data_IF_096599223800
#
_entry.id   IF_096599223800
#
_cell.length_a   1.000
_cell.length_b   1.000
_cell.length_c   1.000
_cell.angle_alpha   90.00
_cell.angle_beta   90.00
_cell.angle_gamma   90.00
#
_symmetry.space_group_name_H-M   'P 1'
#
loop_
_entity.id
_entity.type
_entity.pdbx_description
1 polymer ?
#
# COMPACT_ATOMS: atom_id res chain seq x y z
N UNK A 1 -0.11 14.62 13.61
CA UNK A 1 0.06 16.34 14.32
C UNK A 1 0.93 16.21 15.24
N UNK A 2 0.53 15.63 16.84
CA UNK A 2 0.99 15.96 17.55
C UNK A 2 2.36 15.18 17.71
N UNK A 3 2.90 13.84 17.39
CA UNK A 3 4.05 13.47 17.43
C UNK A 3 4.90 14.21 16.21
N UNK A 4 4.46 14.71 15.30
CA UNK A 4 5.55 15.59 14.07
C UNK A 4 5.84 16.91 14.61
N UNK A 5 4.49 17.60 15.63
CA UNK A 5 4.94 18.69 16.38
C UNK A 5 6.34 18.39 17.37
N UNK A 6 6.26 17.23 17.91
CA UNK A 6 7.50 16.47 18.73
C UNK A 6 8.58 16.62 18.54
N UNK A 7 8.56 16.43 17.05
CA UNK A 7 9.61 16.21 15.94
C UNK A 7 10.42 17.47 15.51
N UNK A 8 9.69 19.03 15.72
CA UNK A 8 9.81 19.92 15.55
C UNK A 8 9.35 20.31 14.10
N UNK A 9 8.79 19.57 13.33
CA UNK A 9 8.49 19.75 12.22
C UNK A 9 7.72 21.00 11.69
N UNK A 10 7.72 21.60 10.73
CA UNK A 10 6.88 22.27 9.95
C UNK A 10 5.49 22.16 9.61
N UNK A 11 4.62 22.79 10.92
CA UNK A 11 3.20 22.64 10.41
C UNK A 11 2.80 22.36 9.20
N UNK A 12 3.39 23.43 8.14
CA UNK A 12 2.84 23.10 7.03
C UNK A 12 3.36 21.67 5.82
N UNK A 13 3.98 21.09 6.59
CA UNK A 13 5.38 20.06 5.98
C UNK A 13 4.51 18.71 6.73
N UNK A 14 3.78 19.07 7.89
CA UNK A 14 3.35 17.52 8.71
C UNK A 14 1.60 17.77 7.70
N UNK A 15 0.99 19.08 7.77
CA UNK A 15 -0.46 18.91 7.08
C UNK A 15 -0.27 18.30 5.96
N UNK A 16 0.68 18.84 4.89
CA UNK A 16 0.94 18.40 3.48
C UNK A 16 1.35 17.01 3.69
N UNK A 17 1.99 16.19 4.77
CA UNK A 17 1.98 15.01 4.25
C UNK A 17 0.86 13.95 5.23
N UNK A 18 -0.12 14.41 6.12
CA UNK A 18 -0.96 13.77 6.64
C UNK A 18 -2.03 13.98 5.32
N UNK A 19 -2.01 14.96 5.00
CA UNK A 19 -3.24 15.19 3.69
C UNK A 19 -2.95 13.69 2.76
N UNK A 20 -1.90 13.90 2.21
CA UNK A 20 -1.01 13.27 1.21
C UNK A 20 -1.51 11.56 1.51
N UNK A 21 -1.04 11.90 3.12
CA UNK A 21 -1.38 10.28 3.42
C UNK A 21 -2.96 10.00 3.11
N UNK A 22 -3.90 10.68 3.57
CA UNK A 22 -5.35 10.24 3.71
C UNK A 22 -5.93 9.99 2.49
N UNK A 23 -5.46 11.06 1.47
CA UNK A 23 -5.89 10.90 -0.07
C UNK A 23 -5.49 9.37 -0.29
N UNK A 24 -4.18 9.11 -0.09
CA UNK A 24 -3.80 7.66 -0.76
C UNK A 24 -4.42 6.68 0.16
N UNK A 25 -4.75 6.66 1.65
CA UNK A 25 -5.16 5.47 1.70
C UNK A 25 -6.72 5.25 1.62
N UNK A 26 -7.82 6.67 1.92
CA UNK A 26 -8.67 6.67 0.74
C UNK A 26 -8.90 6.25 -0.44
N UNK A 27 -8.14 6.50 -1.49
CA UNK A 27 -8.03 6.66 -2.63
C UNK A 27 -7.52 4.77 -3.11
N UNK A 28 -6.92 4.19 -2.31
CA UNK A 28 -6.36 2.50 -2.08
C UNK A 28 -7.58 1.72 -1.39
N UNK A 29 -8.35 2.34 -0.41
CA UNK A 29 -9.18 1.40 -0.13
C UNK A 29 -10.15 1.65 -1.44
N UNK A 30 -10.93 2.36 -1.69
CA UNK A 30 -11.85 2.97 -2.54
C UNK A 30 -11.08 1.38 -3.94
N UNK A 31 -10.01 1.60 -4.22
CA UNK A 31 -9.78 0.55 -5.15
C UNK A 31 -9.80 -0.49 -5.29
N UNK A 32 -9.48 -1.29 -4.26
CA UNK A 32 -9.44 -2.29 -3.11
C UNK A 32 -10.86 -2.70 -3.13
N UNK A 33 -11.77 -1.60 -2.55
CA UNK A 33 -13.11 -2.06 -2.50
C UNK A 33 -14.27 -2.41 -3.93
N UNK A 34 -13.65 -1.20 -4.93
CA UNK A 34 -13.96 -1.75 -6.89
C UNK A 34 -13.71 -2.77 -7.32
N UNK A 35 -12.11 -2.89 -7.18
CA UNK A 35 -11.37 -3.70 -7.91
C UNK A 35 -10.93 -5.16 -7.39
N UNK A 36 -11.11 -5.16 -6.50
CA UNK A 36 -10.76 -6.79 -5.33
C UNK A 36 -9.56 -7.25 -5.58
N UNK A 37 -8.49 -6.03 -5.99
CA UNK A 37 -6.58 -6.52 -6.27
C UNK A 37 -6.38 -6.20 -4.63
N UNK A 38 -5.78 -7.17 -3.76
CA UNK A 38 -5.29 -7.09 -2.61
C UNK A 38 -4.08 -6.49 -2.91
N UNK A 39 -2.91 -6.27 -3.62
CA UNK A 39 -1.90 -5.40 -3.71
C UNK A 39 -2.04 -4.56 -4.97
N UNK A 40 -2.05 -3.28 -4.50
CA UNK A 40 -2.15 -1.78 -5.28
C UNK A 40 -1.64 -0.57 -4.90
N UNK A 41 -0.14 -0.40 -5.54
CA UNK A 41 0.38 0.61 -5.58
C UNK A 41 -0.51 1.76 -4.96
N UNK A 42 0.11 2.78 -4.08
CA UNK A 42 -0.40 4.18 -4.09
C UNK A 42 -0.09 4.98 -5.17
N UNK A 43 -1.28 5.61 -5.43
CA UNK A 43 -0.81 6.31 -6.99
C UNK A 43 -0.13 7.55 -6.72
N UNK A 44 -0.75 8.23 -5.46
CA UNK A 44 0.55 9.43 -4.94
C UNK A 44 1.34 8.69 -3.57
N UNK A 45 2.79 9.29 -3.55
CA UNK A 45 3.17 9.11 -2.47
C UNK A 45 3.50 10.63 -1.63
N UNK A 46 3.15 10.30 -0.22
CA UNK A 46 3.30 11.57 0.37
C UNK A 46 4.27 12.36 0.30
N UNK A 47 5.47 11.67 0.25
CA UNK A 47 6.83 12.08 0.09
C UNK A 47 6.46 12.92 -0.81
N UNK A 48 6.66 12.45 -2.21
CA UNK A 48 7.16 12.63 -3.20
C UNK A 48 5.66 14.33 -3.43
N UNK A 49 4.49 14.20 -3.06
CA UNK A 49 3.75 14.71 -3.32
C UNK A 49 4.12 16.39 -2.13
N UNK A 50 4.40 15.82 -1.09
CA UNK A 50 4.95 16.90 0.10
C UNK A 50 6.38 17.84 -0.67
N UNK A 51 7.39 17.27 -1.19
CA UNK A 51 8.40 17.50 -2.19
C UNK A 51 8.04 18.12 -3.08
N UNK A 52 7.22 17.89 -3.90
CA UNK A 52 6.58 18.61 -5.15
C UNK A 52 5.99 20.45 -4.79
N UNK A 53 5.09 20.02 -3.56
CA UNK A 53 4.13 21.28 -3.11
C UNK A 53 4.55 21.95 -2.57
N UNK A 54 5.52 21.96 -1.10
CA UNK A 54 6.52 22.47 -0.56
C UNK A 54 7.69 23.01 -0.68
N UNK A 55 9.05 21.93 -1.67
CA UNK A 55 10.44 21.89 -1.69
C UNK A 55 11.17 21.91 -0.48
N UNK A 56 12.36 20.88 -1.62
CA UNK A 56 13.03 20.46 0.11
C UNK A 56 13.83 21.47 0.46
N UNK A 57 13.92 23.02 -0.13
CA UNK A 57 15.00 23.94 0.19
C UNK A 57 14.27 24.99 1.31
N UNK A 58 12.82 25.19 1.56
CA UNK A 58 12.36 25.83 2.37
C UNK A 58 12.65 25.25 3.80
N UNK A 59 12.25 23.78 3.70
CA UNK A 59 12.49 23.01 5.15
C UNK A 59 13.64 22.84 5.96
N UNK A 60 13.13 22.98 7.33
CA UNK A 60 14.35 22.67 8.01
C UNK A 60 14.56 20.98 8.08
N UNK A 61 15.47 20.70 8.85
CA UNK A 61 16.45 19.34 8.42
C UNK A 61 15.64 18.43 8.96
N UNK A 62 14.91 18.59 10.78
CA UNK A 62 14.58 17.76 10.93
C UNK A 62 12.65 17.53 9.74
N UNK A 63 12.39 18.02 9.22
CA UNK A 63 11.03 18.10 8.40
C UNK A 63 11.47 17.11 7.12
N UNK A 64 12.55 17.72 6.96
CA UNK A 64 13.02 16.49 5.73
C UNK A 64 13.60 15.12 6.10
N UNK A 65 13.89 14.88 7.42
CA UNK A 65 13.99 13.60 7.91
C UNK A 65 12.77 12.91 7.95
N UNK A 66 12.20 13.39 8.84
CA UNK A 66 9.95 12.73 8.81
C UNK A 66 9.44 12.23 7.48
N UNK A 67 9.94 13.58 6.70
CA UNK A 67 8.73 13.28 4.92
C UNK A 67 9.73 11.93 4.61
N UNK A 68 11.20 12.03 5.20
CA UNK A 68 11.67 10.69 3.75
C UNK A 68 11.42 9.49 4.88
N UNK A 69 11.06 9.64 6.23
CA UNK A 69 10.76 7.94 7.02
C UNK A 69 9.02 8.00 6.88
N UNK A 70 8.83 9.21 6.51
CA UNK A 70 7.23 8.99 6.15
C UNK A 70 6.65 7.78 4.85
N UNK A 71 7.69 7.93 3.91
CA UNK A 71 7.49 7.03 3.09
C UNK A 71 7.82 5.08 3.47
N UNK A 72 7.76 4.67 4.29
CA UNK A 72 7.98 3.91 5.00
C UNK A 72 6.40 3.63 5.89
N UNK A 73 5.66 4.30 6.05
CA UNK A 73 4.39 4.86 5.84
C UNK A 73 3.44 4.29 4.28
N UNK A 74 3.83 3.87 3.71
CA UNK A 74 3.70 3.83 2.19
C UNK A 74 3.94 2.86 1.32
N UNK A 75 5.48 2.80 2.13
CA UNK A 75 6.02 1.14 1.80
C UNK A 75 5.39 -0.29 2.09
N UNK A 76 4.83 -1.10 1.30
CA UNK A 76 3.76 -2.36 0.98
C UNK A 76 2.54 -1.47 0.75
N UNK A 77 2.14 -1.18 -0.07
CA UNK A 77 0.94 -0.47 -0.69
C UNK A 77 -0.06 -1.74 -1.02
N UNK A 78 -0.96 -1.92 0.36
CA UNK A 78 -2.18 -2.63 0.45
C UNK A 78 -2.52 -1.75 2.20
N UNK A 79 -2.78 -0.83 1.98
CA UNK A 79 -2.87 0.00 3.20
C UNK A 79 -3.16 -0.48 5.04
N UNK A 80 -2.24 -0.43 5.32
CA UNK A 80 -2.04 -1.13 6.76
C UNK A 80 -3.05 -1.50 7.72
N UNK A 81 -3.80 -0.15 7.36
CA UNK A 81 -5.43 -0.09 8.39
C UNK A 81 -6.37 0.05 7.53
N UNK A 82 -6.10 0.70 6.49
CA UNK A 82 -7.78 1.30 5.88
C UNK A 82 -8.14 0.40 4.41
N UNK A 83 -7.80 -0.83 4.88
CA UNK A 83 -7.48 -1.89 3.40
C UNK A 83 -8.25 -2.94 4.43
N UNK A 84 -7.70 -3.12 5.55
CA UNK A 84 -8.31 -4.32 6.60
C UNK A 84 -9.86 -3.74 6.95
N UNK A 85 -9.78 -2.52 7.29
CA UNK A 85 -11.40 -2.26 7.74
C UNK A 85 -12.14 -2.35 6.85
N UNK A 86 -11.64 -2.28 5.15
CA UNK A 86 -13.05 -2.40 4.54
C UNK A 86 -13.74 -3.99 4.57
N UNK A 87 -12.30 -5.04 4.26
CA UNK A 87 -12.73 -6.18 4.78
C UNK A 87 -13.98 -6.68 6.01
N UNK A 88 -13.45 -6.03 6.87
CA UNK A 88 -13.84 -6.02 8.25
C UNK A 88 -15.58 -5.62 8.00
N UNK A 89 -15.49 -4.62 7.65
CA UNK A 89 -17.05 -4.03 7.49
C UNK A 89 -18.05 -4.90 6.37
N UNK A 90 -17.24 -6.16 5.90
CA UNK A 90 -17.76 -6.78 4.70
C UNK A 90 -18.40 -7.90 6.10
N UNK A 91 -17.23 -8.47 6.59
CA UNK A 91 -17.29 -9.48 7.74
C UNK A 91 -18.21 -9.23 8.90
N UNK A 92 -18.68 -7.89 9.49
CA UNK A 92 -19.88 -7.61 10.51
C UNK A 92 -20.30 -8.06 10.86
N UNK A 93 -21.33 -8.54 10.24
CA UNK A 93 -22.31 -9.67 10.38
C UNK A 93 -23.04 -8.67 11.55
N UNK A 94 -23.41 -9.53 12.52
CA UNK A 94 -24.28 -9.02 13.82
C UNK A 94 -23.26 -8.48 14.97
N UNK A 95 -22.24 -8.42 14.70
CA UNK A 95 -21.23 -8.16 15.65
C UNK A 95 -21.34 -6.22 15.72
N UNK A 96 -21.21 -5.84 17.48
CA UNK A 96 -20.81 -4.75 17.82
C UNK A 96 -19.43 -3.89 16.75
N UNK A 97 -19.83 -2.81 16.29
CA UNK A 97 -18.75 -1.96 15.33
C UNK A 97 -17.42 -1.86 16.37
N UNK A 98 -18.03 -1.05 17.17
CA UNK A 98 -16.87 -0.86 18.36
C UNK A 98 -15.65 -1.61 18.40
N UNK A 99 -16.48 -2.99 18.81
CA UNK A 99 -15.40 -3.83 19.41
C UNK A 99 -14.90 -4.47 18.54
N UNK A 100 -15.16 -4.84 17.79
CA UNK A 100 -14.43 -5.05 16.24
C UNK A 100 -13.35 -4.16 15.47
N UNK A 101 -13.80 -3.40 16.04
CA UNK A 101 -12.18 -2.43 15.70
C UNK A 101 -11.21 -1.80 16.94
N UNK A 102 -12.23 -2.04 17.81
CA UNK A 102 -10.46 -2.33 18.81
C UNK A 102 -9.88 -3.55 19.17
N UNK A 103 -11.13 -4.55 18.55
CA UNK A 103 -9.90 -5.80 18.18
C UNK A 103 -8.64 -5.79 17.42
N UNK A 104 -9.09 -5.33 16.24
CA UNK A 104 -8.42 -5.13 14.98
C UNK A 104 -7.03 -4.16 15.29
N UNK A 105 -7.73 -3.06 15.99
CA UNK A 105 -6.42 -2.15 16.30
C UNK A 105 -5.56 -2.90 17.19
N UNK A 106 -5.87 -3.26 18.17
CA UNK A 106 -4.80 -4.15 19.14
C UNK A 106 -4.41 -5.03 18.48
N UNK A 107 -4.99 -5.95 17.66
CA UNK A 107 -4.43 -6.90 16.96
C UNK A 107 -3.03 -6.58 16.09
N UNK A 108 -3.46 -5.92 15.48
CA UNK A 108 -2.66 -4.81 14.69
C UNK A 108 -1.40 -4.21 15.71
N UNK A 109 -1.61 -3.51 16.15
CA UNK A 109 -1.05 -2.72 17.92
C UNK A 109 0.11 -3.80 17.60
N UNK A 110 -0.33 -5.02 18.40
CA UNK A 110 0.07 -6.14 19.05
C UNK A 110 1.44 -6.92 18.08
N UNK A 111 0.67 -7.35 16.68
CA UNK A 111 1.39 -7.78 15.61
C UNK A 111 2.92 -6.43 15.38
N UNK A 112 2.43 -5.22 15.19
CA UNK A 112 3.22 -4.25 15.23
C UNK A 112 4.56 -4.22 16.24
N UNK A 113 4.21 -4.50 17.06
CA UNK A 113 5.03 -4.39 18.20
C UNK A 113 5.67 -5.97 18.36
N UNK A 114 5.37 -6.82 18.61
CA UNK A 114 5.67 -8.08 18.09
C UNK A 114 6.75 -8.39 17.37
N UNK A 115 6.59 -7.79 16.10
CA UNK A 115 7.25 -7.79 14.62
C UNK A 115 8.80 -6.93 15.21
N UNK A 116 8.65 -5.29 15.19
CA UNK A 116 9.16 -4.93 16.06
C UNK A 116 10.67 -5.46 17.00
N UNK A 117 9.79 -5.82 18.23
CA UNK A 117 10.71 -6.42 19.11
C UNK A 117 11.51 -7.64 18.32
N UNK A 118 11.09 -8.39 17.61
CA UNK A 118 11.87 -9.56 17.30
C UNK A 118 13.03 -9.71 16.16
N UNK A 119 12.39 -8.49 15.40
CA UNK A 119 13.48 -7.49 14.60
C UNK A 119 14.85 -7.27 14.96
N UNK A 120 14.63 -6.41 16.24
CA UNK A 120 15.91 -5.87 16.98
C UNK A 120 16.46 -7.12 17.99
N UNK A 121 15.88 -8.18 18.38
CA UNK A 121 15.79 -9.22 19.35
C UNK A 121 17.33 -10.00 17.99
N UNK A 122 16.40 -10.20 16.57
CA UNK A 122 17.17 -11.07 15.69
C UNK A 122 18.38 -10.15 15.39
N UNK A 123 18.18 -8.82 15.02
CA UNK A 123 19.13 -7.97 14.48
C UNK A 123 20.77 -7.66 15.78
N UNK A 124 20.29 -8.20 17.15
CA UNK A 124 21.28 -8.53 17.99
C UNK A 124 22.34 -9.77 18.35
N UNK A 125 21.14 -10.63 17.80
CA UNK A 125 21.96 -12.01 17.66
C UNK A 125 22.70 -12.25 16.62
N UNK A 126 22.16 -12.03 15.16
CA UNK A 126 23.06 -12.41 14.46
C UNK A 126 23.40 -11.01 13.22
N UNK A 127 22.80 -10.00 13.55
CA UNK A 127 23.29 -8.64 12.91
C UNK A 127 22.51 -8.71 11.92
N UNK A 128 22.13 -7.27 11.87
CA UNK A 128 21.17 -6.99 10.94
C UNK A 128 21.03 -6.93 9.54
N UNK A 129 22.80 -6.91 9.30
CA UNK A 129 23.69 -6.89 7.50
C UNK A 129 23.45 -8.60 7.15
N UNK A 130 23.33 -9.51 7.87
CA UNK A 130 23.22 -11.14 7.44
C UNK A 130 21.58 -11.21 6.87
N UNK A 131 20.74 -10.24 7.29
CA UNK A 131 19.34 -10.72 6.99
C UNK A 131 19.20 -10.95 5.28
N UNK A 132 18.98 -12.01 4.59
CA UNK A 132 19.07 -12.48 3.57
C UNK A 132 17.36 -11.72 3.26
N UNK A 133 16.47 -10.84 3.12
CA UNK A 133 15.47 -10.52 2.68
C UNK A 133 15.43 -9.04 2.48
N UNK A 134 14.64 -8.91 1.01
CA UNK A 134 14.48 -7.33 0.23
C UNK A 134 14.73 -6.31 0.81
N UNK A 135 13.27 -6.66 1.90
CA UNK A 135 13.40 -6.11 3.20
C UNK A 135 14.20 -5.32 4.08
N UNK A 136 15.27 -5.89 4.09
CA UNK A 136 16.10 -5.87 5.15
C UNK A 136 17.55 -4.95 4.23
N UNK A 137 17.84 -5.96 3.54
CA UNK A 137 19.24 -5.61 2.36
C UNK A 137 18.57 -4.39 1.48
N UNK A 138 17.91 -4.20 1.01
CA UNK A 138 17.04 -3.02 0.10
C UNK A 138 17.04 -1.79 0.62
N UNK A 139 15.60 -2.16 1.10
CA UNK A 139 14.23 -1.12 1.68
C UNK A 139 14.94 -0.20 2.92
N UNK A 140 15.56 -1.10 4.00
CA UNK A 140 16.04 -0.30 5.24
C UNK A 140 17.41 0.58 4.89
N UNK A 141 18.39 0.25 4.06
CA UNK A 141 19.47 0.74 2.93
C UNK A 141 18.99 2.33 2.48
N UNK A 142 17.84 1.98 1.39
CA UNK A 142 17.09 2.97 0.62
C UNK A 142 16.59 3.92 1.22
N UNK A 143 16.04 3.98 2.85
CA UNK A 143 15.33 4.83 3.48
C UNK A 143 16.38 6.14 3.87
N UNK A 144 17.52 5.75 4.55
CA UNK A 144 19.15 6.02 4.73
C UNK A 144 19.35 6.64 3.73
N UNK A 145 19.58 6.49 2.17
CA UNK A 145 20.28 6.92 1.23
C UNK A 145 19.48 8.06 0.95
N UNK A 146 18.55 7.87 0.78
CA UNK A 146 17.16 8.87 0.61
C UNK A 146 17.55 10.03 1.05
N UNK A 147 17.09 9.74 2.84
CA UNK A 147 17.35 10.98 3.75
C UNK A 147 18.67 11.78 3.18
N UNK A 148 19.71 10.82 3.10
CA UNK A 148 21.20 11.60 2.52
C UNK A 148 20.86 12.21 1.21
N UNK A 149 20.67 11.61 0.06
CA UNK A 149 20.18 12.30 -1.21
C UNK A 149 19.19 13.64 -0.93
N UNK A 150 17.90 13.60 -0.21
CA UNK A 150 17.39 14.56 -0.17
C UNK A 150 18.10 16.16 0.77
N UNK A 151 19.16 15.83 1.41
CA UNK A 151 20.10 16.82 2.15
C UNK A 151 20.59 17.20 1.18
N UNK A 152 21.55 16.41 0.27
CA UNK A 152 22.31 16.89 -0.84
C UNK A 152 21.83 17.72 -1.77
N UNK A 153 20.98 17.43 -2.13
CA UNK A 153 20.03 18.01 -3.16
C UNK A 153 18.61 18.71 -2.95
N UNK A 154 18.66 20.03 -2.62
CA UNK A 154 17.55 20.82 -2.17
C UNK A 154 16.99 21.19 -3.53
N UNK A 155 15.41 20.65 -3.30
CA UNK A 155 14.61 20.91 -4.75
C UNK A 155 13.96 22.16 -4.13
N UNK A 156 13.70 22.95 -5.31
CA UNK A 156 12.63 24.18 -5.58
C UNK A 156 10.98 23.19 -5.63
N UNK A 157 10.14 24.43 -5.26
CA UNK A 157 8.43 23.68 -5.84
C UNK A 157 9.35 23.46 -7.53
N UNK A 158 7.93 22.27 -7.48
CA UNK A 158 8.18 21.76 -8.54
C UNK A 158 6.55 21.79 -9.10
N UNK A 159 6.30 23.02 -9.89
CA UNK A 159 5.22 23.77 -10.86
C UNK A 159 4.74 22.61 -11.58
N UNK A 160 5.79 21.62 -12.19
CA UNK A 160 5.28 20.78 -13.25
C UNK A 160 4.97 19.90 -12.75
N UNK A 161 5.54 19.42 -11.79
CA UNK A 161 4.45 17.95 -11.07
C UNK A 161 3.19 18.36 -11.16
N UNK A 162 2.96 19.54 -10.24
CA UNK A 162 1.69 19.96 -9.34
C UNK A 162 0.57 20.17 -10.72
N UNK A 163 1.42 20.50 -11.83
CA UNK A 163 0.36 21.37 -12.74
C UNK A 163 0.15 19.35 -13.59
N UNK A 164 0.64 18.92 -13.54
CA UNK A 164 0.16 17.27 -13.99
C UNK A 164 -0.41 16.29 -13.08
N UNK A 165 -0.14 17.01 -11.74
CA UNK A 165 -1.15 16.20 -10.54
C UNK A 165 -2.68 17.24 -11.11
N UNK A 166 -2.67 18.27 -11.59
CA UNK A 166 -3.78 18.95 -11.71
C UNK A 166 -4.59 18.45 -12.32
N UNK A 167 -3.50 18.34 -13.89
CA UNK A 167 -4.61 17.76 -15.26
C UNK A 167 -5.27 16.61 -14.64
N UNK A 168 -4.42 15.44 -13.94
CA UNK A 168 -4.71 14.41 -13.43
C UNK A 168 -6.02 14.17 -12.95
N UNK A 169 -6.09 15.24 -12.07
CA UNK A 169 -7.30 15.55 -11.37
C UNK A 169 -8.36 16.02 -11.92
N UNK A 170 -8.05 17.14 -12.82
CA UNK A 170 -9.57 17.77 -14.04
C UNK A 170 -9.71 16.46 -14.59
N UNK A 171 -9.00 15.58 -15.16
CA UNK A 171 -9.58 14.90 -16.04
C UNK A 171 -10.13 13.47 -15.35
N UNK A 172 -9.73 13.36 -13.97
CA UNK A 172 -10.42 12.29 -13.47
C UNK A 172 -11.67 12.55 -13.16
N UNK A 173 -12.14 14.36 -12.36
CA UNK A 173 -13.09 15.04 -12.11
C UNK A 173 -14.39 14.94 -13.03
N UNK A 174 -13.26 15.24 -14.79
CA UNK A 174 -14.36 15.07 -16.04
C UNK A 174 -14.81 13.78 -16.29
N UNK A 175 -13.84 12.67 -15.88
CA UNK A 175 -14.55 11.07 -16.04
C UNK A 175 -15.55 10.83 -15.32
N UNK A 176 -14.89 11.00 -13.67
CA UNK A 176 -16.65 10.89 -12.61
C UNK A 176 -18.05 11.39 -13.47
N UNK A 177 -17.57 12.78 -13.92
CA UNK A 177 -18.92 13.72 -14.30
C UNK A 177 -19.39 13.21 -15.73
N UNK A 178 -19.03 12.84 -16.38
CA UNK A 178 -19.61 11.74 -17.48
C UNK A 178 -20.24 10.33 -17.00
N UNK A 179 -19.46 10.24 -15.80
CA UNK A 179 -20.13 8.87 -15.44
C UNK A 179 -21.27 9.35 -14.87
N UNK A 180 -21.65 10.05 -14.05
CA UNK A 180 -22.53 10.47 -13.62
C UNK A 180 -24.01 11.13 -14.34
N UNK A 181 -23.62 11.77 -15.65
CA UNK A 181 -24.57 11.98 -16.39
C UNK A 181 -24.83 11.12 -17.50
N UNK A 182 -23.96 9.55 -17.99
CA UNK A 182 -24.31 9.40 -18.96
C UNK A 182 -24.48 8.06 -18.75
N UNK A 183 -24.98 7.32 -18.08
CA UNK A 183 -25.02 5.64 -17.83
C UNK A 183 -25.00 5.37 -19.33
N UNK A 184 -24.50 5.50 -20.08
CA UNK A 184 -24.30 4.41 -21.19
C UNK A 184 -22.20 4.17 -21.34
N UNK A 185 -21.73 5.34 -20.68
CA UNK A 185 -20.68 5.51 -20.44
C UNK A 185 -20.01 4.54 -19.21
N UNK A 186 -18.96 3.42 -19.90
CA UNK A 186 -18.87 2.20 -18.88
C UNK A 186 -17.25 2.12 -19.07
N UNK A 187 -16.45 3.12 -18.92
CA UNK A 187 -15.27 3.30 -18.59
C UNK A 187 -15.25 3.61 -17.16
N UNK A 188 -14.69 2.43 -16.45
CA UNK A 188 -14.47 2.46 -15.23
C UNK A 188 -13.08 3.35 -14.60
N UNK A 189 -13.74 4.65 -14.20
CA UNK A 189 -12.58 5.68 -13.86
C UNK A 189 -11.39 5.24 -12.69
N UNK A 190 -11.31 3.89 -12.70
CA UNK A 190 -10.63 3.76 -10.97
C UNK A 190 -9.35 3.22 -12.04
N UNK A 191 -9.80 2.58 -13.37
CA UNK A 191 -8.64 1.49 -13.96
C UNK A 191 -7.57 2.43 -14.22
N UNK A 192 -7.84 3.67 -14.49
CA UNK A 192 -6.77 4.96 -14.73
C UNK A 192 -5.65 5.41 -13.55
N UNK A 193 -6.21 5.03 -12.74
CA UNK A 193 -6.00 6.11 -11.18
C UNK A 193 -5.11 4.53 -10.78
N UNK A 194 -4.52 3.40 -11.13
CA UNK A 194 -3.52 2.28 -10.73
C UNK A 194 -2.66 2.27 -11.34
N UNK A 195 -1.41 2.43 -10.69
CA UNK A 195 -0.40 2.76 -10.77
C UNK A 195 0.50 1.33 -12.17
N UNK A 196 0.71 1.76 -13.09
CA UNK A 196 0.55 0.33 -14.31
C UNK A 196 2.08 -0.31 -13.82
N UNK A 197 2.06 -0.55 -13.20
CA UNK A 197 3.36 -1.81 -12.95
C UNK A 197 3.46 -3.41 -13.85
N UNK A 198 4.44 -3.03 -14.34
CA UNK A 198 3.62 -4.60 -15.56
C UNK A 198 3.18 -5.48 -15.10
N UNK A 199 3.70 -6.02 -14.53
CA UNK A 199 2.96 -7.48 -13.45
C UNK A 199 1.47 -7.19 -13.12
N UNK A 200 1.31 -5.66 -12.44
CA UNK A 200 -0.12 -5.33 -11.94
C UNK A 200 -0.87 -5.53 -13.41
N UNK A 201 -0.56 -4.82 -14.38
CA UNK A 201 -1.64 -5.00 -15.93
C UNK A 201 -1.83 -6.03 -16.24
N UNK A 202 -0.55 -6.90 -16.26
CA UNK A 202 -0.67 -8.58 -17.04
C UNK A 202 -1.93 -9.15 -16.00
N UNK A 203 -1.80 -9.03 -14.43
CA UNK A 203 -2.58 -9.84 -13.89
C UNK A 203 -4.45 -9.17 -14.52
N UNK A 204 -4.06 -7.83 -14.29
CA UNK A 204 -5.68 -7.36 -14.12
C UNK A 204 -6.13 -7.83 -15.75
N UNK A 205 -5.06 -7.77 -16.73
CA UNK A 205 -5.84 -8.10 -18.20
C UNK A 205 -6.01 -9.81 -18.19
N UNK A 206 -5.51 -10.44 -17.48
CA UNK A 206 -5.90 -12.06 -17.08
C UNK A 206 -7.08 -12.42 -16.56
N UNK A 207 -7.36 -11.67 -15.20
CA UNK A 207 -8.69 -11.71 -14.55
C UNK A 207 -9.70 -11.27 -15.17
N UNK A 208 -9.49 -9.96 -15.91
CA UNK A 208 -10.40 -9.36 -16.90
C UNK A 208 -10.92 -10.52 -18.02
N UNK A 209 -9.98 -11.37 -18.77
CA UNK A 209 -10.34 -12.33 -19.74
C UNK A 209 -11.00 -13.42 -19.20
N UNK A 210 -10.41 -14.10 -17.76
CA UNK A 210 -10.90 -15.06 -17.05
C UNK A 210 -12.12 -14.62 -16.98
N UNK A 211 -12.60 -13.57 -16.23
CA UNK A 211 -14.21 -13.27 -16.04
C UNK A 211 -14.94 -12.60 -17.01
N UNK A 212 -14.31 -12.33 -18.16
CA UNK A 212 -15.63 -12.32 -19.30
C UNK A 212 -15.73 -13.21 -20.09
N UNK A 213 -15.21 -14.46 -20.44
CA UNK A 213 -15.11 -15.57 -20.56
C UNK A 213 -16.01 -16.23 -19.71
N UNK A 214 -15.99 -16.60 -18.37
CA UNK A 214 -17.04 -17.48 -17.32
C UNK A 214 -18.50 -16.49 -17.17
N UNK A 215 -18.68 -15.01 -17.86
CA UNK A 215 -19.38 -14.48 -17.90
C UNK A 215 -20.51 -14.93 -18.73
N UNK A 216 -19.47 -14.60 -20.08
CA UNK A 216 -20.44 -14.66 -21.55
C UNK A 216 -20.69 -16.52 -21.75
N UNK A 217 -20.14 -17.27 -21.56
CA UNK A 217 -20.39 -19.12 -21.87
C UNK A 217 -21.50 -19.57 -20.51
N UNK A 218 -21.38 -18.87 -19.61
CA UNK A 218 -22.03 -19.56 -18.23
C UNK A 218 -22.88 -18.85 -17.43
N UNK A 219 -22.93 -17.17 -18.14
CA UNK A 219 -23.63 -16.40 -17.60
C UNK A 219 -23.55 -16.37 -15.81
N UNK A 220 -24.12 -15.66 -14.63
CA UNK A 220 -23.70 -15.33 -13.47
C UNK A 220 -23.70 -16.71 -12.70
N UNK A 221 -24.42 -17.88 -13.15
CA UNK A 221 -24.36 -18.93 -12.46
C UNK A 221 -22.79 -19.52 -12.12
N UNK A 222 -22.10 -19.59 -13.61
CA UNK A 222 -21.15 -20.02 -13.94
C UNK A 222 -19.62 -19.66 -12.75
N UNK A 223 -20.11 -17.94 -13.42
CA UNK A 223 -19.21 -17.16 -12.35
C UNK A 223 -19.71 -16.86 -10.92
N UNK A 224 -20.37 -17.80 -10.66
CA UNK A 224 -20.51 -18.01 -8.62
C UNK A 224 -20.08 -19.47 -8.98
N UNK A 225 -19.85 -20.14 -9.22
CA UNK A 225 -19.67 -21.63 -9.29
C UNK A 225 -17.77 -21.28 -9.54
N UNK A 226 -17.12 -20.65 -10.11
CA UNK A 226 -16.03 -20.40 -10.24
C UNK A 226 -15.19 -19.95 -9.09
N UNK A 227 -16.18 -19.06 -8.14
CA UNK A 227 -15.22 -18.41 -6.76
C UNK A 227 -14.30 -19.51 -6.09
N UNK A 228 -15.26 -20.33 -5.41
CA UNK A 228 -14.51 -21.69 -4.88
C UNK A 228 -13.37 -21.84 -5.53
N UNK A 229 -13.00 -22.20 -6.33
CA UNK A 229 -12.05 -22.30 -7.37
C UNK A 229 -10.86 -21.28 -7.07
N UNK A 230 -11.41 -19.90 -7.33
CA UNK A 230 -9.91 -18.91 -7.36
C UNK A 230 -9.93 -19.05 -5.81
N UNK A 231 -10.78 -18.74 -4.40
CA UNK A 231 -10.50 -18.93 -3.11
C UNK A 231 -9.46 -20.17 -3.12
N UNK A 232 -9.68 -21.12 -3.14
CA UNK A 232 -8.68 -22.83 -3.35
C UNK A 232 -7.12 -22.37 -3.55
N UNK A 233 -7.32 -21.85 -4.90
CA UNK A 233 -5.89 -21.40 -5.46
C UNK A 233 -5.16 -20.82 -4.89
N UNK A 234 -6.25 -19.57 -4.24
CA UNK A 234 -5.24 -18.65 -3.60
C UNK A 234 -5.16 -18.56 -1.65
N UNK A 235 -5.97 -19.98 -1.27
CA UNK A 235 -6.03 -20.43 -0.18
C UNK A 235 -4.27 -21.44 -0.26
N UNK A 236 -4.39 -22.33 -1.31
CA UNK A 236 -3.25 -23.28 -1.47
C UNK A 236 -1.93 -22.36 -1.60
N UNK A 237 -1.84 -21.30 -2.47
CA UNK A 237 -0.51 -20.71 -2.51
C UNK A 237 -0.74 -20.36 -0.49
N UNK A 238 -1.45 -19.44 -0.36
CA UNK A 238 -0.97 -19.29 1.09
C UNK A 238 -0.92 -20.11 2.14
N UNK A 239 -1.52 -21.52 2.47
CA UNK A 239 -1.14 -21.94 2.68
C UNK A 239 0.39 -23.31 2.35
N UNK A 240 0.83 -23.10 1.15
CA UNK A 240 1.97 -23.69 0.71
C UNK A 240 3.36 -22.77 1.15
N UNK A 241 3.17 -21.45 1.10
CA UNK A 241 3.86 -20.94 1.92
C UNK A 241 3.84 -20.82 3.55
N UNK A 242 3.00 -21.26 4.13
CA UNK A 242 2.97 -21.17 5.44
C UNK A 242 3.38 -22.68 5.69
N UNK A 243 3.71 -23.37 5.12
CA UNK A 243 4.09 -24.81 5.27
C UNK A 243 5.25 -24.74 4.89
N UNK A 244 5.52 -24.22 3.76
CA UNK A 244 7.19 -23.90 3.71
C UNK A 244 8.23 -23.18 4.79
N UNK A 245 7.62 -22.24 5.05
CA UNK A 245 7.92 -21.09 6.00
C UNK A 245 8.20 -21.87 7.19
N UNK A 246 6.97 -22.97 7.77
CA UNK A 246 7.14 -23.75 9.02
C UNK A 246 8.31 -24.89 8.60
N UNK A 247 8.61 -25.35 7.45
CA UNK A 247 9.20 -26.54 7.18
C UNK A 247 10.89 -25.92 7.64
N UNK A 248 10.90 -24.02 6.76
CA UNK A 248 12.51 -23.31 6.96
C UNK A 248 12.49 -23.29 8.65
N UNK A 249 11.25 -23.43 9.10
CA UNK A 249 11.87 -22.74 11.26
C UNK A 249 12.24 -23.93 11.89
N UNK A 250 11.64 -25.11 11.33
CA UNK A 250 11.88 -26.25 12.01
C UNK A 250 13.45 -26.57 11.49
N UNK A 251 13.45 -27.07 10.16
CA UNK A 251 14.36 -27.79 9.83
C UNK A 251 15.41 -26.96 9.22
N UNK A 252 15.75 -25.60 9.08
CA UNK A 252 16.45 -24.76 8.64
C UNK A 252 16.61 -23.40 9.52
N UNK A 253 16.90 -23.72 10.93
CA UNK A 253 17.38 -22.62 11.94
C UNK A 253 18.37 -21.73 11.49
N UNK A 254 18.08 -20.32 10.86
CA UNK A 254 19.56 -19.72 10.40
C UNK A 254 19.51 -20.17 8.97
N UNK A 255 18.91 -20.66 8.27
CA UNK A 255 19.32 -21.11 6.56
C UNK A 255 17.98 -21.18 6.06
N UNK A 256 17.26 -20.61 6.23
CA UNK A 256 15.87 -20.48 5.64
C UNK A 256 15.62 -20.00 4.14
N UNK A 257 15.20 -20.44 3.59
CA UNK A 257 15.08 -20.19 1.75
C UNK A 257 13.69 -19.36 1.46
N UNK A 258 14.22 -18.48 0.46
CA UNK A 258 13.56 -17.35 -0.39
C UNK A 258 12.13 -17.88 -0.35
N UNK A 259 10.97 -18.52 0.05
CA UNK A 259 9.75 -19.08 0.14
C UNK A 259 9.29 -18.61 -1.43
N UNK A 260 8.69 -17.40 -1.19
CA UNK A 260 8.05 -16.42 -2.48
C UNK A 260 8.84 -14.89 -2.48
N UNK A 261 8.84 -14.75 -3.91
CA UNK A 261 9.35 -13.47 -4.62
C UNK A 261 8.09 -12.62 -5.33
N UNK A 262 8.60 -11.07 -4.92
CA UNK A 262 7.27 -10.65 -5.65
C UNK A 262 7.64 -10.18 -6.88
#
# INVERSE_FOLDING_TARGET
MLWLGAADVELIVAASILLALLVSYVGISKMSAEVGLPYLGSPLGAEAFTVAAVGTAAMRPASVLMLTYSRNFEGYNSGMIMSQLTVLQRLRGNLNPAHLLVGVLGALAAAYLVSMLYVIWMGYETGAYNFNSYTYTYYARQSYHRVVFRFNNHWPVDLHRLAILAIGGVAMAGMMGMRFKFPWWRLNSIGFAIPLLPHQFSTFVIAWLIKTTLLRTGGMEAFQRGIPFFVGLFSGHAAGVAVSSLVDFIFFPRSGHAVHWW
#
